data_IF_830797994737
#
_entry.id   IF_830797994737
#
_cell.length_a   1.000
_cell.length_b   1.000
_cell.length_c   1.000
_cell.angle_alpha   90.00
_cell.angle_beta   90.00
_cell.angle_gamma   90.00
#
_symmetry.space_group_name_H-M   'P 1'
#
loop_
_entity.id
_entity.type
_entity.pdbx_description
1 polymer ?
#
# COMPACT_ATOMS: atom_id res chain seq x y z
N UNK A 1 16.36 -1.32 -27.60
CA UNK A 1 15.28 -1.41 -27.32
C UNK A 1 14.36 -1.68 -26.28
N UNK A 2 14.69 -2.67 -25.55
CA UNK A 2 14.06 -2.56 -24.20
C UNK A 2 14.20 -2.00 -22.58
N UNK A 3 15.43 -1.53 -23.09
CA UNK A 3 16.18 -0.52 -21.72
C UNK A 3 15.34 0.61 -22.42
N UNK A 4 15.53 1.46 -22.70
CA UNK A 4 14.69 2.46 -23.26
C UNK A 4 13.31 2.65 -23.50
N UNK A 5 12.86 1.94 -23.79
CA UNK A 5 11.54 1.69 -23.33
C UNK A 5 10.77 1.64 -22.08
N UNK A 6 11.75 0.63 -21.28
CA UNK A 6 11.56 0.92 -19.69
C UNK A 6 11.91 2.02 -19.02
N UNK A 7 13.31 3.40 -19.83
CA UNK A 7 13.49 4.74 -19.26
C UNK A 7 12.40 5.92 -19.56
N UNK A 8 11.68 5.65 -21.04
CA UNK A 8 10.44 6.18 -21.18
C UNK A 8 9.24 6.02 -20.39
N UNK A 9 9.07 5.00 -20.10
CA UNK A 9 8.00 4.61 -18.67
C UNK A 9 8.44 5.26 -17.33
N UNK A 10 9.90 4.74 -17.14
CA UNK A 10 9.95 5.29 -16.12
C UNK A 10 10.01 7.23 -15.75
N UNK A 11 10.52 8.14 -16.75
CA UNK A 11 9.95 9.34 -17.22
C UNK A 11 8.84 9.68 -16.58
N UNK A 12 7.99 8.69 -17.38
CA UNK A 12 6.54 9.37 -17.53
C UNK A 12 6.05 9.18 -15.91
N UNK A 13 6.67 8.35 -15.44
CA UNK A 13 5.92 8.09 -13.48
C UNK A 13 6.26 9.14 -13.31
N UNK A 14 7.99 9.33 -13.56
CA UNK A 14 8.46 10.68 -12.46
C UNK A 14 7.54 12.01 -12.76
N UNK A 15 7.42 11.96 -14.02
CA UNK A 15 6.81 13.52 -14.80
C UNK A 15 5.25 13.20 -14.36
N UNK A 16 4.51 12.14 -14.00
CA UNK A 16 3.02 12.03 -13.04
C UNK A 16 3.42 12.55 -11.60
N UNK A 17 4.30 11.70 -10.93
CA UNK A 17 4.62 12.79 -9.17
C UNK A 17 4.98 13.65 -9.36
N UNK A 18 5.90 14.20 -10.55
CA UNK A 18 6.33 15.69 -10.23
C UNK A 18 4.60 16.24 -10.63
N UNK A 19 3.86 16.47 -11.23
CA UNK A 19 2.57 17.08 -11.55
C UNK A 19 2.02 16.66 -10.56
N UNK A 20 2.12 15.90 -10.04
CA UNK A 20 0.96 15.47 -8.07
C UNK A 20 1.22 16.21 -7.40
N UNK A 21 2.74 16.43 -7.27
CA UNK A 21 3.40 17.15 -6.49
C UNK A 21 2.90 19.18 -6.64
N UNK A 22 2.92 19.29 -7.92
CA UNK A 22 2.80 20.73 -8.07
C UNK A 22 1.19 21.00 -8.21
N UNK A 23 0.29 19.93 -8.46
CA UNK A 23 -1.25 20.39 -8.57
C UNK A 23 -1.60 20.14 -6.80
N UNK A 24 -1.48 19.84 -6.10
CA UNK A 24 -1.66 19.28 -4.67
C UNK A 24 -3.01 18.54 -4.85
N UNK A 25 -2.70 17.57 -5.76
CA UNK A 25 -3.48 15.98 -5.39
C UNK A 25 -2.92 15.55 -4.25
N UNK A 26 -1.88 15.92 -4.14
CA UNK A 26 -1.16 14.80 -2.71
C UNK A 26 -0.75 15.71 -1.81
N UNK A 27 -1.11 15.37 -0.32
CA UNK A 27 -0.87 16.15 0.61
C UNK A 27 0.54 16.64 1.31
N UNK A 28 1.04 17.93 1.64
CA UNK A 28 2.14 18.18 1.48
C UNK A 28 3.00 17.34 2.65
N UNK A 29 2.05 17.05 3.26
CA UNK A 29 2.88 16.38 4.28
C UNK A 29 3.86 14.56 3.75
N UNK A 30 3.10 14.37 2.95
CA UNK A 30 3.69 13.73 1.99
C UNK A 30 4.46 14.05 0.61
N UNK A 31 4.77 15.15 0.51
CA UNK A 31 5.37 15.37 -0.41
C UNK A 31 7.44 15.70 -0.97
N UNK A 32 7.33 15.45 0.04
CA UNK A 32 8.98 15.64 0.66
C UNK A 32 9.41 14.03 0.75
N UNK A 33 8.48 13.14 0.70
CA UNK A 33 8.29 12.00 0.48
C UNK A 33 8.52 11.31 -1.21
N UNK A 34 7.52 11.97 -1.55
CA UNK A 34 7.48 11.49 -3.34
C UNK A 34 8.90 12.20 -3.98
N UNK A 35 9.10 13.69 -3.50
CA UNK A 35 10.37 14.21 -4.12
C UNK A 35 11.56 12.77 -3.81
N UNK A 36 11.80 12.47 -2.99
CA UNK A 36 12.42 11.43 -2.65
C UNK A 36 12.38 10.25 -3.33
N UNK A 37 11.18 9.76 -3.41
CA UNK A 37 11.02 8.30 -4.66
C UNK A 37 11.28 8.95 -5.93
N UNK A 38 10.93 10.59 -6.63
CA UNK A 38 11.22 10.46 -7.78
C UNK A 38 12.99 10.10 -8.02
N UNK A 39 13.86 10.97 -7.03
CA UNK A 39 15.41 10.36 -7.01
C UNK A 39 15.64 9.30 -7.36
N UNK A 40 14.76 8.61 -6.14
CA UNK A 40 15.55 7.24 -5.99
C UNK A 40 15.07 6.05 -7.34
N UNK A 41 13.69 6.45 -7.94
CA UNK A 41 13.30 5.59 -9.18
C UNK A 41 14.05 6.05 -10.23
N UNK A 42 14.69 7.22 -10.89
CA UNK A 42 16.06 8.12 -11.52
C UNK A 42 16.59 7.42 -11.61
N UNK A 43 17.34 7.13 -10.24
CA UNK A 43 18.99 6.67 -9.72
C UNK A 43 18.49 5.15 -10.34
N UNK A 44 17.90 4.50 -9.92
CA UNK A 44 17.67 3.24 -9.90
C UNK A 44 17.60 2.61 -11.70
N UNK A 45 16.94 3.10 -12.27
CA UNK A 45 16.86 3.35 -13.80
C UNK A 45 17.72 3.87 -15.05
N UNK A 46 18.66 4.97 -14.09
CA UNK A 46 19.48 6.00 -15.14
C UNK A 46 18.83 7.00 -15.92
N UNK A 47 17.36 6.95 -14.84
CA UNK A 47 16.49 8.32 -15.48
C UNK A 47 17.12 9.61 -14.89
N UNK A 48 17.73 10.86 -15.23
CA UNK A 48 17.90 12.11 -14.76
C UNK A 48 16.44 12.59 -15.38
N UNK A 49 15.61 13.10 -14.89
CA UNK A 49 14.93 14.36 -15.18
C UNK A 49 15.24 15.59 -15.23
N UNK A 50 16.60 16.36 -14.40
CA UNK A 50 16.89 16.93 -14.37
C UNK A 50 17.84 17.44 -15.75
N UNK A 51 17.99 16.00 -16.68
CA UNK A 51 18.84 16.15 -17.79
C UNK A 51 18.15 16.67 -18.93
N UNK A 52 17.52 17.39 -19.40
CA UNK A 52 17.10 18.15 -21.01
C UNK A 52 17.15 17.27 -21.69
N UNK A 53 18.45 16.69 -22.17
CA UNK A 53 18.24 16.22 -23.54
C UNK A 53 18.09 14.56 -23.29
N UNK A 54 17.81 13.79 -22.38
CA UNK A 54 17.90 12.67 -22.02
C UNK A 54 16.21 12.77 -21.70
N UNK A 55 15.61 13.72 -20.73
CA UNK A 55 14.01 14.14 -21.38
C UNK A 55 13.18 14.24 -21.95
N UNK A 56 14.13 14.65 -23.25
CA UNK A 56 13.46 15.50 -24.61
C UNK A 56 13.33 13.79 -25.32
N UNK A 57 14.85 12.86 -24.79
CA UNK A 57 14.83 11.89 -25.95
C UNK A 57 13.41 10.46 -25.45
N UNK A 58 13.31 10.60 -24.18
CA UNK A 58 12.81 9.86 -23.87
C UNK A 58 11.20 10.33 -23.67
N UNK A 59 10.78 11.46 -23.45
CA UNK A 59 9.44 12.11 -23.26
C UNK A 59 8.17 11.28 -24.68
N UNK A 60 7.38 11.47 -23.77
CA UNK A 60 6.06 10.57 -24.64
C UNK A 60 5.34 11.83 -25.22
N UNK A 61 5.48 12.84 -24.96
CA UNK A 61 4.06 14.09 -25.36
C UNK A 61 3.91 14.02 -26.70
N UNK A 62 2.42 14.30 -27.10
CA UNK A 62 1.89 14.65 -26.06
C UNK A 62 0.71 13.69 -25.21
N UNK A 63 1.58 12.54 -25.53
CA UNK A 63 0.94 11.58 -24.39
C UNK A 63 1.47 11.67 -22.90
N UNK A 64 0.40 11.60 -22.19
CA UNK A 64 0.74 11.54 -20.49
C UNK A 64 0.47 9.79 -19.87
N UNK A 65 0.93 9.23 -18.97
CA UNK A 65 0.26 8.08 -18.21
C UNK A 65 -0.71 7.85 -17.87
N UNK A 66 -1.43 8.98 -17.42
CA UNK A 66 -2.91 9.13 -17.16
C UNK A 66 -3.76 9.11 -18.67
N UNK A 67 -3.49 9.74 -19.38
CA UNK A 67 -4.12 9.54 -20.80
C UNK A 67 -4.05 7.98 -21.50
N UNK A 68 -2.79 7.45 -21.10
CA UNK A 68 -2.54 5.92 -21.90
C UNK A 68 -3.63 5.38 -21.02
N UNK A 69 -3.81 5.73 -19.79
CA UNK A 69 -4.09 4.67 -18.64
C UNK A 69 -5.89 4.61 -18.61
N UNK A 70 -6.30 6.01 -19.36
CA UNK A 70 -7.80 6.37 -19.60
C UNK A 70 -7.78 5.42 -20.86
N UNK A 71 -7.33 5.67 -21.89
CA UNK A 71 -7.13 4.90 -23.05
C UNK A 71 -7.38 3.31 -22.99
N UNK A 72 -6.94 2.75 -22.05
CA UNK A 72 -6.60 1.65 -21.92
C UNK A 72 -7.83 0.85 -21.18
N UNK A 73 -8.37 1.55 -20.36
CA UNK A 73 -10.21 1.48 -19.51
C UNK A 73 -10.55 0.99 -19.99
N UNK A 74 -11.09 2.62 -21.21
CA UNK A 74 -11.74 2.78 -22.27
C UNK A 74 -12.24 1.55 -23.64
N UNK A 75 -10.30 1.03 -23.99
CA UNK A 75 -10.48 0.17 -24.37
C UNK A 75 -11.02 -1.29 -23.96
N UNK A 76 -10.91 -1.29 -22.97
CA UNK A 76 -11.26 -2.50 -22.03
C UNK A 76 -12.21 -2.85 -22.16
N UNK A 77 -13.27 -1.75 -21.62
CA UNK A 77 -15.02 -1.80 -21.37
C UNK A 77 -15.23 -2.14 -23.31
N UNK A 78 -14.70 -1.06 -23.95
CA UNK A 78 -15.55 -1.39 -25.29
C UNK A 78 -15.10 -2.83 -25.91
N UNK A 79 -14.16 -3.67 -25.56
CA UNK A 79 -13.81 -5.14 -25.74
C UNK A 79 -15.06 -5.75 -24.78
N UNK A 80 -15.23 -4.92 -23.53
CA UNK A 80 -15.99 -5.63 -22.77
C UNK A 80 -17.63 -5.65 -23.06
N UNK A 81 -18.14 -5.12 -24.26
CA UNK A 81 -19.73 -5.06 -24.70
C UNK A 81 -20.41 -6.72 -24.48
N UNK A 82 -21.74 -6.57 -24.47
CA UNK A 82 -22.45 -7.56 -23.62
C UNK A 82 -22.74 -8.72 -24.12
N UNK A 83 -22.17 -9.54 -23.18
CA UNK A 83 -22.54 -10.96 -23.04
C UNK A 83 -23.28 -10.83 -21.63
N UNK A 84 -24.27 -11.52 -21.93
CA UNK A 84 -25.11 -11.80 -21.06
C UNK A 84 -24.57 -13.04 -19.48
N UNK A 85 -25.19 -12.46 -18.81
CA UNK A 85 -24.36 -13.34 -17.63
C UNK A 85 -23.90 -15.09 -17.65
N UNK A 86 -23.24 -15.27 -17.19
CA UNK A 86 -22.55 -16.69 -16.84
C UNK A 86 -22.29 -16.77 -15.29
N UNK A 87 -23.91 -17.26 -14.60
CA UNK A 87 -24.14 -17.70 -13.78
C UNK A 87 -23.20 -19.48 -13.82
N UNK A 88 -21.84 -18.71 -13.62
CA UNK A 88 -21.13 -20.42 -13.49
C UNK A 88 -21.29 -20.70 -12.41
N UNK A 89 -22.69 -21.78 -12.04
CA UNK A 89 -22.93 -22.44 -11.19
C UNK A 89 -22.02 -23.75 -11.13
N UNK A 90 -20.88 -23.37 -10.12
CA UNK A 90 -19.72 -23.85 -10.05
C UNK A 90 -20.19 -25.01 -8.53
N UNK A 91 -20.39 -26.38 -8.60
CA UNK A 91 -20.81 -27.23 -7.36
C UNK A 91 -19.83 -26.62 -6.75
N UNK A 92 -20.42 -26.53 -5.46
CA UNK A 92 -19.69 -25.78 -4.08
C UNK A 92 -19.10 -27.50 -3.59
N UNK A 93 -17.78 -27.95 -3.70
CA UNK A 93 -16.74 -28.15 -2.85
C UNK A 93 -16.45 -27.06 -2.22
N UNK A 94 -16.46 -27.71 -0.83
CA UNK A 94 -16.04 -26.62 0.60
C UNK A 94 -14.75 -26.34 0.23
N UNK A 95 -14.11 -25.57 -0.28
CA UNK A 95 -12.48 -24.75 -0.04
C UNK A 95 -13.25 -23.04 0.24
N UNK A 96 -12.92 -23.25 1.50
CA UNK A 96 -12.82 -21.99 2.12
C UNK A 96 -12.46 -20.33 1.05
N UNK A 97 -13.54 -19.90 1.05
CA UNK A 97 -13.74 -18.62 -0.14
C UNK A 97 -13.11 -17.55 0.67
N UNK A 98 -12.10 -17.33 -0.02
CA UNK A 98 -11.27 -16.11 0.50
C UNK A 98 -12.24 -14.70 0.55
N UNK A 99 -11.60 -13.95 1.50
CA UNK A 99 -12.73 -12.92 1.99
C UNK A 99 -13.04 -11.85 0.56
N UNK A 100 -14.61 -11.65 0.18
CA UNK A 100 -15.36 -11.00 -0.31
C UNK A 100 -14.98 -9.30 -0.56
N UNK A 101 -15.11 -9.15 -1.80
CA UNK A 101 -14.95 -7.66 -1.91
C UNK A 101 -15.91 -6.70 -0.97
N UNK A 102 -16.94 -6.90 -0.15
CA UNK A 102 -17.85 -6.45 0.92
C UNK A 102 -17.01 -6.75 2.19
N UNK A 103 -16.28 -8.04 2.19
CA UNK A 103 -15.51 -8.32 3.24
C UNK A 103 -14.21 -7.10 3.73
N UNK A 104 -13.41 -7.00 2.38
CA UNK A 104 -12.11 -5.99 2.35
C UNK A 104 -12.87 -5.00 2.29
N UNK A 105 -13.74 -4.07 1.70
CA UNK A 105 -14.27 -3.09 1.88
C UNK A 105 -14.57 -2.25 3.81
N UNK A 106 -14.98 -3.30 4.02
CA UNK A 106 -15.77 -3.38 5.19
C UNK A 106 -14.59 -3.75 6.85
N UNK A 107 -13.50 -4.42 6.70
CA UNK A 107 -12.42 -4.44 6.34
C UNK A 107 -11.33 -3.53 6.87
N UNK A 108 -11.54 -2.19 5.48
CA UNK A 108 -10.90 -0.89 5.48
C UNK A 108 -11.93 0.01 6.27
N UNK A 109 -12.81 -0.23 6.62
CA UNK A 109 -13.71 0.41 7.45
C UNK A 109 -13.25 0.69 8.75
N UNK A 110 -13.11 -0.50 9.38
CA UNK A 110 -12.83 -0.73 10.68
C UNK A 110 -11.32 -0.61 10.67
N UNK A 111 -10.41 -0.69 9.70
CA UNK A 111 -9.07 -0.11 9.92
C UNK A 111 -8.98 1.57 10.32
N UNK A 112 -9.90 2.06 9.04
CA UNK A 112 -10.01 3.48 8.88
C UNK A 112 -10.65 3.74 11.03
N UNK A 113 -11.46 3.44 11.30
CA UNK A 113 -12.20 3.33 13.16
C UNK A 113 -10.78 3.26 13.70
N UNK A 114 -10.08 2.14 13.75
CA UNK A 114 -8.81 1.88 14.56
C UNK A 114 -7.57 3.02 14.49
N UNK A 115 -7.50 3.22 13.09
CA UNK A 115 -6.68 4.67 13.04
C UNK A 115 -7.16 5.66 13.88
N UNK A 116 -8.54 6.30 13.88
CA UNK A 116 -9.16 7.28 14.56
C UNK A 116 -8.88 7.04 16.42
N UNK A 117 -9.73 5.54 16.11
CA UNK A 117 -9.23 5.28 17.84
C UNK A 117 -7.91 5.79 18.44
N UNK A 118 -6.82 5.40 17.49
CA UNK A 118 -4.93 5.08 17.94
C UNK A 118 -4.82 6.83 18.20
N UNK A 119 -5.29 7.46 17.57
CA UNK A 119 -4.84 9.14 17.72
C UNK A 119 -5.98 9.51 18.50
N UNK A 120 -7.27 8.78 19.24
CA UNK A 120 -7.19 9.38 20.78
C UNK A 120 -6.83 8.89 22.09
N UNK A 121 -5.71 7.84 21.16
CA UNK A 121 -5.09 6.97 22.54
C UNK A 121 -6.23 5.97 22.82
N UNK A 122 -7.19 5.80 22.43
CA UNK A 122 -8.00 4.56 22.97
C UNK A 122 -7.95 3.05 22.03
N UNK A 123 -6.38 2.83 22.63
CA UNK A 123 -5.63 1.72 22.39
C UNK A 123 -6.89 0.24 22.35
N UNK A 124 -7.41 -0.19 23.18
CA UNK A 124 -8.48 -1.04 23.49
C UNK A 124 -9.30 -0.92 22.41
N UNK A 125 -9.39 -0.13 22.12
CA UNK A 125 -10.63 0.06 21.33
C UNK A 125 -10.36 0.22 19.70
N UNK A 126 -9.03 0.50 19.29
CA UNK A 126 -8.49 0.45 18.41
C UNK A 126 -7.87 -0.95 18.01
N UNK A 127 -7.19 -2.18 18.89
CA UNK A 127 -7.05 -3.47 19.20
C UNK A 127 -8.40 -4.10 18.31
N UNK A 128 -9.47 -3.72 18.97
CA UNK A 128 -10.64 -4.22 18.57
C UNK A 128 -10.90 -4.61 17.38
N UNK A 129 -10.85 -2.72 16.94
CA UNK A 129 -11.31 -2.46 15.13
C UNK A 129 -10.38 -3.34 14.17
N UNK A 130 -8.82 -3.36 14.97
CA UNK A 130 -8.07 -3.81 13.88
C UNK A 130 -8.05 -5.10 13.69
N UNK A 131 -8.85 -6.28 15.27
CA UNK A 131 -9.50 -7.46 14.69
C UNK A 131 -10.46 -7.72 14.00
N UNK A 132 -11.19 -6.94 14.37
CA UNK A 132 -12.35 -6.89 12.81
C UNK A 132 -11.93 -6.70 11.68
N UNK A 133 -11.06 -5.96 11.63
CA UNK A 133 -10.31 -6.56 10.12
C UNK A 133 -9.32 -7.37 9.87
N UNK A 134 -9.07 -7.77 10.65
CA UNK A 134 -8.41 -9.09 10.38
C UNK A 134 -9.10 -10.61 9.99
N UNK A 135 -10.32 -10.39 10.82
CA UNK A 135 -11.60 -11.44 10.87
C UNK A 135 -12.44 -11.73 9.43
N UNK A 136 -12.00 -10.37 8.64
CA UNK A 136 -12.63 -9.73 7.76
C UNK A 136 -11.45 -10.37 6.27
N UNK A 137 -10.45 -9.32 6.15
CA UNK A 137 -9.80 -9.89 5.53
C UNK A 137 -7.86 -9.97 5.95
N UNK A 138 -7.70 -11.60 6.93
CA UNK A 138 -6.25 -11.97 7.61
C UNK A 138 -5.53 -12.19 6.59
N UNK A 139 -5.39 -11.47 5.24
CA UNK A 139 -4.19 -11.66 4.38
C UNK A 139 -3.50 -10.16 4.46
N UNK A 140 -4.21 -8.95 4.78
CA UNK A 140 -3.44 -7.93 4.48
C UNK A 140 -2.43 -7.36 5.96
N UNK A 141 -1.11 -7.85 5.99
CA UNK A 141 0.23 -7.12 6.89
C UNK A 141 -0.46 -5.85 7.51
N UNK A 142 -0.68 -4.91 6.61
CA UNK A 142 -1.22 -3.76 7.41
C UNK A 142 -1.82 -3.60 8.49
N UNK A 143 -3.28 -4.72 8.72
CA UNK A 143 -4.01 -4.59 9.82
C UNK A 143 -3.10 -5.18 11.25
N UNK A 144 -2.15 -6.46 10.94
CA UNK A 144 -1.80 -6.66 12.13
C UNK A 144 -0.27 -5.79 12.53
N UNK A 145 0.15 -5.21 11.16
CA UNK A 145 1.18 -4.10 11.97
C UNK A 145 0.37 -2.96 12.55
N UNK A 146 -0.89 -2.31 12.59
CA UNK A 146 -1.54 -1.37 13.13
C UNK A 146 -1.85 -2.06 14.61
N UNK A 147 -2.71 -3.60 14.50
CA UNK A 147 -3.03 -3.74 16.22
C UNK A 147 -1.53 -3.82 16.82
N UNK A 148 -0.31 -4.27 16.05
CA UNK A 148 1.06 -4.25 16.57
C UNK A 148 1.66 -2.71 17.39
N UNK A 149 0.98 -1.80 16.70
CA UNK A 149 1.24 -0.67 17.50
C UNK A 149 0.69 -0.33 18.24
N UNK A 150 -0.61 -0.64 18.43
CA UNK A 150 -1.49 -0.32 19.37
C UNK A 150 -1.73 -1.08 20.84
N UNK A 151 -0.71 -2.75 20.64
CA UNK A 151 -0.15 -3.33 21.36
C UNK A 151 0.77 -3.08 22.11
N UNK A 152 1.98 -2.24 21.41
CA UNK A 152 2.86 -1.85 22.18
C UNK A 152 2.46 -0.45 22.50
N UNK A 153 1.34 0.24 22.30
CA UNK A 153 0.93 1.42 23.03
C UNK A 153 0.41 1.60 24.64
N UNK A 154 0.03 0.33 24.45
CA UNK A 154 -0.62 0.01 25.52
C UNK A 154 -0.09 -0.67 26.29
N UNK A 155 1.29 -1.23 25.96
CA UNK A 155 2.11 -2.03 27.07
C UNK A 155 2.30 -3.00 26.94
N UNK A 156 1.04 -4.09 25.76
CA UNK A 156 1.36 -5.69 25.60
C UNK A 156 2.68 -5.81 24.66
N UNK A 157 3.76 -5.51 25.19
CA UNK A 157 4.69 -6.05 24.21
C UNK A 157 4.85 -7.25 23.56
N UNK A 158 4.57 -8.14 24.24
CA UNK A 158 4.62 -9.64 23.58
C UNK A 158 3.66 -9.99 22.55
N UNK A 159 2.10 -8.84 22.70
CA UNK A 159 1.21 -9.49 21.38
C UNK A 159 1.81 -8.66 20.74
N UNK A 160 2.71 -7.26 20.38
CA UNK A 160 3.10 -6.58 19.26
C UNK A 160 4.09 -7.21 18.93
N UNK A 161 5.02 -8.06 19.27
CA UNK A 161 5.62 -8.83 18.63
C UNK A 161 4.98 -9.73 17.39
N UNK A 162 3.87 -10.71 18.39
CA UNK A 162 3.13 -11.64 17.20
C UNK A 162 2.74 -11.19 16.67
N UNK A 163 2.47 -9.59 16.33
CA UNK A 163 1.58 -9.38 15.53
C UNK A 163 2.55 -8.82 14.21
N UNK A 164 3.63 -8.06 14.38
CA UNK A 164 4.60 -7.76 13.76
C UNK A 164 5.28 -9.01 13.00
N UNK A 165 5.21 -9.95 13.63
CA UNK A 165 6.16 -11.26 12.94
C UNK A 165 4.49 -11.64 12.26
N UNK A 166 3.51 -11.65 12.19
CA UNK A 166 2.42 -11.97 11.50
C UNK A 166 2.22 -11.30 10.19
N UNK A 167 2.61 -9.63 10.36
CA UNK A 167 2.46 -8.96 9.85
C UNK A 167 3.69 -9.01 8.42
N UNK A 168 4.92 -9.72 8.81
CA UNK A 168 6.31 -10.19 8.06
C UNK A 168 5.73 -11.19 7.35
N UNK A 169 5.22 -12.51 7.58
CA UNK A 169 4.63 -13.85 7.26
C UNK A 169 3.59 -13.40 6.56
N UNK A 170 3.13 -11.96 6.66
CA UNK A 170 2.01 -11.94 5.56
C UNK A 170 2.54 -11.55 4.10
N UNK A 171 4.04 -10.58 4.41
CA UNK A 171 4.31 -9.88 3.74
C UNK A 171 5.70 -9.53 3.68
N UNK A 172 6.74 -10.40 3.73
CA UNK A 172 8.20 -10.45 3.73
C UNK A 172 8.82 -8.95 3.48
N UNK A 173 7.88 -8.28 2.79
CA UNK A 173 8.74 -6.59 1.98
C UNK A 173 8.33 -5.80 2.52
N UNK A 174 7.17 -5.88 3.94
CA UNK A 174 6.25 -5.27 4.58
C UNK A 174 7.16 -4.15 5.74
N UNK A 175 8.31 -3.31 4.90
CA UNK A 175 9.37 -2.38 5.86
C UNK A 175 8.65 -2.42 7.29
N UNK A 176 7.46 -1.63 7.29
CA UNK A 176 7.11 -1.07 8.42
C UNK A 176 7.10 -1.91 9.70
N UNK A 177 6.23 -3.17 9.28
CA UNK A 177 6.13 -4.23 9.81
C UNK A 177 7.65 -4.66 11.07
N UNK A 178 9.05 -4.74 10.06
CA UNK A 178 9.83 -5.12 10.44
C UNK A 178 10.79 -3.41 11.21
N UNK A 179 9.87 -2.52 11.11
CA UNK A 179 10.11 -1.38 12.07
C UNK A 179 9.49 -1.45 13.50
N UNK A 180 8.18 -1.95 13.30
CA UNK A 180 7.31 -2.20 14.67
C UNK A 180 8.15 -3.60 15.00
N UNK A 181 8.19 -4.23 15.17
CA UNK A 181 9.28 -5.47 15.15
C UNK A 181 10.80 -5.10 16.02
N UNK A 182 11.06 -4.49 15.15
CA UNK A 182 12.55 -3.59 16.01
C UNK A 182 12.44 -3.05 17.22
N UNK A 183 11.45 -1.88 17.19
CA UNK A 183 11.04 -0.78 18.36
C UNK A 183 10.63 -1.58 19.43
N UNK A 184 9.11 -3.14 18.88
CA UNK A 184 8.78 -3.44 20.50
C UNK A 184 9.93 -4.68 21.28
N UNK A 185 11.49 -5.23 20.20
CA UNK A 185 11.94 -5.45 20.47
C UNK A 185 12.67 -5.62 21.93
N UNK A 186 13.22 -4.35 21.69
CA UNK A 186 14.44 -3.23 22.26
C UNK A 186 12.95 -2.60 24.02
N UNK A 187 11.94 -2.63 23.46
CA UNK A 187 10.89 -2.46 24.60
C UNK A 187 10.37 -3.71 25.69
N UNK A 188 10.76 -4.62 25.11
CA UNK A 188 10.76 -5.79 25.75
C UNK A 188 11.76 -6.44 26.62
N UNK A 189 13.03 -6.07 25.94
CA UNK A 189 14.48 -6.36 26.57
C UNK A 189 14.43 -4.77 27.88
N UNK A 190 13.93 -4.15 27.15
CA UNK A 190 14.19 -2.46 28.45
C UNK A 190 13.17 -3.04 29.50
N UNK A 191 11.79 -3.87 29.40
CA UNK A 191 10.82 -4.01 30.80
C UNK A 191 11.48 -5.36 31.08
N UNK A 192 12.24 -6.30 30.87
CA UNK A 192 12.50 -6.84 31.32
C UNK A 192 14.18 -7.36 32.48
N UNK A 193 13.84 -5.56 33.11
CA UNK A 193 15.01 -5.39 33.97
C UNK A 193 14.71 -5.05 35.72
N UNK A 194 13.33 -5.67 35.59
CA UNK A 194 13.26 -5.44 37.42
C UNK A 194 12.59 -6.66 37.79
#
# INVERSE_FOLDING_TARGET
>A
MSEEKTQRLVLSIIDFLNVAIKDGTVKEDDREGLEVAVQCIGEAFGVDPSNKEQSDRLSIKPASLPTIFDLFLKTREKLSGPAAGSSSRSVPTPQPAGPSAADKAEAERHKKEGNVLMSQKSYDAAIESYSRSIELDGQNPVYYSNRAAAYSSKGDHEKAVVDAEAAISADPTFVKAYHRLGYVMILCMSGSSH
#
